data_IF_803127543200
#
_entry.id   IF_803127543200
#
_cell.length_a   1.000
_cell.length_b   1.000
_cell.length_c   1.000
_cell.angle_alpha   90.00
_cell.angle_beta   90.00
_cell.angle_gamma   90.00
#
_symmetry.space_group_name_H-M   'P 1'
#
loop_
_entity.id
_entity.type
_entity.pdbx_description
1 polymer ?
#
# COMPACT_ATOMS: atom_id res chain seq x y z
N UNK A 1 7.97 26.96 -4.73
CA UNK A 1 9.40 27.92 -3.87
C UNK A 1 8.48 29.07 -3.28
N UNK A 2 8.76 29.89 -2.23
CA UNK A 2 8.52 31.63 -2.37
C UNK A 2 9.40 32.76 -2.98
N UNK A 3 8.53 33.33 -3.92
CA UNK A 3 9.27 34.32 -4.07
C UNK A 3 10.60 35.60 -4.07
N UNK A 4 9.98 35.14 -2.97
CA UNK A 4 10.55 36.48 -1.61
C UNK A 4 12.38 35.70 -1.01
N UNK A 5 12.14 34.23 -0.51
CA UNK A 5 13.01 34.06 0.58
C UNK A 5 13.79 32.78 -0.46
N UNK A 6 13.37 31.89 -1.79
CA UNK A 6 13.70 31.41 -2.77
C UNK A 6 13.22 29.76 -2.18
N UNK A 7 12.91 30.22 -0.73
CA UNK A 7 13.26 28.55 -0.12
C UNK A 7 11.72 27.86 -0.73
N UNK A 8 12.36 26.53 -0.86
CA UNK A 8 11.45 25.30 -1.65
C UNK A 8 10.37 24.87 -0.75
N UNK A 9 8.80 24.16 -0.93
CA UNK A 9 8.50 23.96 0.06
C UNK A 9 7.76 22.56 -1.25
N UNK A 10 7.06 21.60 -0.36
CA UNK A 10 6.56 20.73 -1.04
C UNK A 10 4.81 21.10 -1.21
N UNK A 11 4.27 21.45 -2.11
CA UNK A 11 2.73 21.89 -2.37
C UNK A 11 1.51 21.80 -1.73
N UNK A 12 1.63 19.92 -0.68
CA UNK A 12 1.15 20.01 -0.21
C UNK A 12 1.16 21.00 1.32
N UNK A 13 2.62 20.69 1.69
CA UNK A 13 3.02 21.33 2.87
C UNK A 13 2.70 22.97 2.68
N UNK A 14 2.60 23.99 2.12
CA UNK A 14 2.87 24.96 1.61
C UNK A 14 0.88 25.82 1.53
N UNK A 15 0.37 24.79 0.42
CA UNK A 15 -0.93 24.57 0.93
C UNK A 15 -1.85 24.55 2.54
N UNK A 16 -1.49 23.54 3.24
CA UNK A 16 -1.76 23.51 4.34
C UNK A 16 -1.28 24.65 5.15
N UNK A 17 -0.22 25.34 5.19
CA UNK A 17 0.15 26.49 5.95
C UNK A 17 -0.83 27.33 5.17
N UNK A 18 -0.85 27.52 4.21
CA UNK A 18 -1.79 29.14 3.72
C UNK A 18 -2.86 28.97 3.89
N UNK A 19 -3.70 27.84 4.43
CA UNK A 19 -4.90 27.52 4.37
C UNK A 19 -4.97 27.53 6.02
N UNK A 20 -4.18 27.41 6.76
CA UNK A 20 -4.40 27.38 8.33
C UNK A 20 -3.90 28.81 8.92
N UNK A 21 -3.37 29.76 7.79
CA UNK A 21 -3.12 31.21 7.87
C UNK A 21 -3.18 32.27 7.26
N UNK A 22 -4.26 32.88 7.54
CA UNK A 22 -5.53 34.01 6.55
C UNK A 22 -4.74 34.92 6.08
N UNK A 23 -3.39 35.51 6.65
CA UNK A 23 -2.43 36.19 6.03
C UNK A 23 -1.46 36.48 5.11
N UNK A 24 -1.94 35.32 4.28
CA UNK A 24 -1.18 34.60 3.19
C UNK A 24 0.48 34.77 3.62
N UNK A 25 1.07 34.40 4.65
CA UNK A 25 2.51 34.72 4.79
C UNK A 25 3.09 33.59 4.37
N UNK A 26 4.39 33.33 4.10
CA UNK A 26 5.42 32.33 4.12
C UNK A 26 5.69 31.89 5.04
N UNK A 27 5.81 31.06 5.63
CA UNK A 27 6.28 29.48 6.90
C UNK A 27 7.58 30.15 7.09
N UNK A 28 8.82 31.02 6.41
CA UNK A 28 9.94 31.78 7.06
C UNK A 28 9.66 33.53 7.53
N UNK A 29 8.48 33.26 7.50
CA UNK A 29 8.71 34.93 7.78
C UNK A 29 8.37 36.38 6.72
N UNK A 30 8.11 35.51 5.58
CA UNK A 30 7.85 36.99 4.28
C UNK A 30 6.41 37.40 4.35
N UNK A 31 6.34 38.70 4.68
CA UNK A 31 5.12 39.25 4.99
C UNK A 31 4.04 38.97 3.87
N UNK A 32 4.47 38.20 2.06
CA UNK A 32 3.47 37.90 1.21
C UNK A 32 4.42 36.71 0.85
N UNK A 33 3.63 36.00 0.88
CA UNK A 33 3.70 34.40 -0.13
C UNK A 33 3.55 34.58 -1.07
N UNK A 34 4.21 34.48 -2.49
CA UNK A 34 4.38 34.75 -3.68
C UNK A 34 4.84 33.05 -4.36
N UNK A 35 4.09 32.68 -4.66
CA UNK A 35 4.48 31.01 -5.72
C UNK A 35 4.77 31.61 -6.83
N UNK A 36 6.35 30.90 -6.75
CA UNK A 36 7.34 30.56 -7.73
C UNK A 36 7.39 29.17 -8.15
N UNK A 37 7.83 28.70 -9.42
CA UNK A 37 8.55 27.40 -9.61
C UNK A 37 9.59 26.87 -9.02
N UNK A 38 9.48 25.35 -8.25
CA UNK A 38 11.08 25.26 -7.96
C UNK A 38 12.00 25.09 -8.75
N UNK A 39 13.21 25.76 -8.11
CA UNK A 39 14.93 25.78 -8.89
C UNK A 39 14.70 24.55 -9.44
N UNK A 40 15.45 24.14 -10.87
CA UNK A 40 15.81 23.07 -10.98
C UNK A 40 17.18 21.91 -10.18
N UNK A 41 17.79 22.89 -9.62
CA UNK A 41 18.80 22.71 -8.83
C UNK A 41 18.03 21.61 -8.11
N UNK A 42 16.88 21.55 -7.08
CA UNK A 42 16.20 20.93 -6.34
C UNK A 42 16.23 19.70 -6.91
N UNK A 43 15.23 19.59 -8.19
CA UNK A 43 15.61 17.84 -8.80
C UNK A 43 16.73 17.38 -9.35
N UNK A 44 17.52 18.14 -9.23
CA UNK A 44 19.05 17.30 -9.67
C UNK A 44 19.66 16.86 -8.52
N UNK A 45 19.60 17.42 -7.44
CA UNK A 45 19.83 17.12 -5.97
C UNK A 45 19.01 15.53 -5.55
N UNK A 46 17.93 16.03 -5.43
CA UNK A 46 17.08 14.64 -5.49
C UNK A 46 17.34 13.44 -6.41
N UNK A 47 17.44 13.69 -7.62
CA UNK A 47 17.63 12.54 -8.52
C UNK A 47 19.36 12.14 -7.95
N UNK A 48 20.39 12.71 -7.74
CA UNK A 48 21.54 12.18 -6.91
C UNK A 48 21.11 11.51 -5.41
N UNK A 49 19.95 11.18 -4.44
CA UNK A 49 19.66 10.48 -3.66
C UNK A 49 19.21 9.18 -4.13
N UNK A 50 20.22 8.27 -3.19
CA UNK A 50 19.53 7.00 -2.98
C UNK A 50 19.42 7.00 -1.76
N UNK A 51 18.00 6.12 -1.82
CA UNK A 51 17.59 5.50 -0.61
C UNK A 51 17.45 4.25 -0.37
N UNK A 52 17.52 3.44 0.68
CA UNK A 52 16.77 1.88 1.20
C UNK A 52 15.59 2.02 0.88
N UNK A 53 14.79 1.26 0.48
CA UNK A 53 13.97 0.83 0.81
C UNK A 53 13.08 0.53 1.42
N UNK A 54 11.60 1.15 1.92
CA UNK A 54 11.12 0.91 3.09
C UNK A 54 10.70 -0.18 3.54
N UNK A 55 11.03 -0.68 2.32
CA UNK A 55 10.43 -2.81 2.93
C UNK A 55 12.14 -3.73 3.50
N UNK A 56 12.73 -2.36 3.23
CA UNK A 56 14.38 -3.22 3.76
C UNK A 56 14.34 -3.83 5.50
N UNK A 57 13.08 -3.56 6.41
CA UNK A 57 12.92 -4.39 7.53
C UNK A 57 12.58 -5.88 7.15
N UNK A 58 11.49 -5.91 6.04
CA UNK A 58 11.10 -7.28 5.28
C UNK A 58 11.90 -8.18 4.78
N UNK A 59 13.41 -7.39 4.08
CA UNK A 59 14.22 -8.16 3.37
C UNK A 59 14.73 -7.41 2.24
N UNK A 60 14.11 -6.49 1.85
CA UNK A 60 14.21 -5.63 0.64
C UNK A 60 15.68 -4.85 0.85
N UNK A 61 17.07 -5.55 0.46
CA UNK A 61 18.35 -4.94 0.18
C UNK A 61 18.39 -4.10 -1.11
N UNK A 62 17.21 -3.37 -1.23
CA UNK A 62 17.24 -2.70 -2.31
C UNK A 62 17.77 -0.80 -2.18
N UNK A 63 18.71 -0.65 -2.94
CA UNK A 63 18.82 1.01 -2.63
C UNK A 63 18.63 1.44 -3.68
N UNK A 64 17.56 2.35 -3.64
CA UNK A 64 17.09 2.74 -5.18
C UNK A 64 17.25 4.23 -5.28
N UNK A 65 17.33 4.91 -6.35
CA UNK A 65 17.38 6.27 -6.43
C UNK A 65 15.86 7.23 -6.32
N UNK A 66 16.05 8.05 -5.06
CA UNK A 66 14.44 8.81 -5.16
C UNK A 66 13.52 8.83 -5.95
N UNK A 67 13.77 9.43 -7.13
CA UNK A 67 12.97 9.59 -8.45
C UNK A 67 12.02 8.30 -8.76
N UNK A 68 13.08 6.73 -8.12
CA UNK A 68 12.36 5.95 -9.15
C UNK A 68 11.33 5.21 -7.86
N UNK A 69 11.65 5.74 -6.32
CA UNK A 69 11.53 4.66 -5.29
C UNK A 69 9.75 4.24 -4.93
N UNK A 70 9.15 5.27 -5.43
CA UNK A 70 7.44 5.11 -5.31
C UNK A 70 7.39 3.20 -6.20
N UNK A 71 7.71 3.49 -7.58
CA UNK A 71 7.50 2.80 -8.61
C UNK A 71 7.76 1.23 -8.07
N UNK A 72 9.12 1.69 -7.19
CA UNK A 72 9.93 0.42 -6.51
C UNK A 72 8.71 -0.02 -5.72
N UNK A 73 8.41 0.44 -4.82
CA UNK A 73 7.24 0.43 -3.38
C UNK A 73 5.93 -0.40 -4.17
N UNK A 74 5.52 0.07 -4.88
CA UNK A 74 4.18 -0.49 -5.77
C UNK A 74 4.53 -1.59 -5.92
N UNK A 75 5.75 -2.09 -6.17
CA UNK A 75 5.59 -3.62 -7.04
C UNK A 75 7.09 -4.67 -6.16
N UNK A 76 7.25 -3.89 -4.57
CA UNK A 76 8.44 -4.64 -3.84
C UNK A 76 7.54 -5.89 -3.98
N UNK A 77 8.67 -6.85 -4.19
CA UNK A 77 8.09 -8.12 -3.46
C UNK A 77 8.39 -8.68 -1.62
N UNK A 78 8.49 -7.36 -1.33
CA UNK A 78 9.09 -7.05 0.51
C UNK A 78 7.43 -6.25 0.91
N UNK A 79 7.14 -5.88 -0.17
CA UNK A 79 5.96 -5.39 0.69
C UNK A 79 4.68 -7.03 1.39
N UNK A 80 4.40 -6.41 2.72
CA UNK A 80 3.36 -7.42 3.50
C UNK A 80 1.91 -6.65 3.03
N UNK A 81 1.35 -7.90 2.65
CA UNK A 81 -0.35 -7.96 2.58
C UNK A 81 -1.03 -8.71 3.11
N UNK A 82 -2.02 -8.81 3.72
CA UNK A 82 -3.02 -9.65 4.74
C UNK A 82 -3.74 -10.80 4.25
N UNK A 83 -3.76 -11.62 4.35
CA UNK A 83 -4.07 -12.60 4.39
C UNK A 83 -5.70 -12.21 4.55
N UNK A 84 -6.50 -13.07 3.98
CA UNK A 84 -8.08 -12.99 4.00
C UNK A 84 -8.47 -13.68 5.11
N UNK A 85 -8.32 -15.07 5.15
CA UNK A 85 -8.36 -15.86 6.56
C UNK A 85 -7.55 -16.27 7.69
N UNK A 86 -6.29 -16.21 7.58
CA UNK A 86 -5.79 -16.03 8.89
C UNK A 86 -5.14 -14.80 9.36
N UNK A 87 -5.81 -13.69 8.85
CA UNK A 87 -5.40 -12.04 8.87
C UNK A 87 -3.80 -11.87 9.28
N UNK A 88 -3.04 -12.49 9.17
CA UNK A 88 -1.67 -12.53 9.10
C UNK A 88 -0.97 -11.89 8.03
N UNK A 89 0.09 -11.03 8.25
CA UNK A 89 0.91 -10.43 7.48
C UNK A 89 2.02 -10.82 6.57
N UNK A 90 1.76 -11.65 5.63
CA UNK A 90 2.37 -11.84 4.93
C UNK A 90 3.35 -11.40 3.58
N UNK A 91 4.79 -11.66 3.77
CA UNK A 91 5.48 -10.82 2.47
C UNK A 91 5.16 -11.18 1.21
N UNK A 92 4.48 -10.66 0.57
CA UNK A 92 4.13 -10.38 -1.16
C UNK A 92 4.91 -11.61 -1.74
N UNK A 93 6.53 -12.10 -1.94
CA UNK A 93 7.08 -13.22 -2.17
C UNK A 93 6.38 -14.44 -1.99
N UNK A 94 6.24 -14.24 -0.41
CA UNK A 94 5.71 -15.70 0.37
C UNK A 94 4.25 -16.07 0.01
N UNK A 95 3.36 -15.14 -0.35
CA UNK A 95 2.08 -15.08 -0.40
C UNK A 95 1.56 -15.82 -1.47
N UNK A 96 2.08 -15.99 -2.74
CA UNK A 96 1.27 -17.37 -2.70
C UNK A 96 1.35 -18.52 -2.54
N UNK A 97 2.69 -19.29 -1.80
CA UNK A 97 2.48 -20.45 -1.12
C UNK A 97 2.08 -20.37 0.61
N UNK A 98 1.97 -19.22 0.65
CA UNK A 98 0.74 -19.10 2.30
C UNK A 98 -0.81 -19.13 1.39
N UNK A 99 -1.07 -18.99 0.78
CA UNK A 99 -2.56 -18.99 0.34
C UNK A 99 -3.00 -20.38 -0.26
N UNK A 100 -2.10 -21.42 -0.34
CA UNK A 100 -1.95 -22.93 -0.99
C UNK A 100 -1.98 -23.39 0.19
N UNK A 101 -1.37 -23.03 1.59
CA UNK A 101 -1.04 -23.76 2.93
C UNK A 101 -1.75 -23.33 3.59
N UNK A 102 -2.77 -22.05 3.93
CA UNK A 102 -3.24 -21.25 4.73
C UNK A 102 -4.61 -22.50 5.13
N UNK A 103 -4.84 -22.82 5.95
CA UNK A 103 -6.06 -23.66 6.43
C UNK A 103 -7.25 -22.78 6.84
N UNK A 104 -6.88 -21.29 7.04
CA UNK A 104 -8.32 -20.28 7.57
C UNK A 104 -8.61 -19.79 6.23
N UNK A 105 -7.84 -20.09 5.19
CA UNK A 105 -8.21 -19.69 3.72
C UNK A 105 -10.12 -20.20 3.61
N UNK A 106 -10.87 -19.22 3.26
CA UNK A 106 -12.21 -19.54 2.80
C UNK A 106 -12.07 -19.94 1.43
N UNK A 107 -12.67 -21.09 1.12
CA UNK A 107 -12.96 -21.91 -0.18
C UNK A 107 -14.44 -21.66 -0.50
N UNK A 108 -14.50 -21.36 -1.77
CA UNK A 108 -15.86 -22.34 -2.12
C UNK A 108 -16.24 -23.58 -2.72
N UNK A 109 -17.28 -24.51 -2.43
CA UNK A 109 -17.54 -25.52 -3.04
C UNK A 109 -18.18 -25.18 -4.25
N UNK A 110 -17.72 -25.79 -5.57
CA UNK A 110 -18.18 -25.61 -6.98
C UNK A 110 -19.74 -26.58 -6.88
N UNK A 111 -19.92 -27.15 -6.38
CA UNK A 111 -21.55 -28.09 -6.01
C UNK A 111 -22.34 -27.47 -5.82
N UNK A 112 -21.81 -26.41 -4.30
CA UNK A 112 -22.78 -26.01 -3.35
C UNK A 112 -23.02 -24.82 -3.29
N UNK A 113 -21.54 -24.29 -4.11
CA UNK A 113 -21.56 -22.84 -3.99
C UNK A 113 -21.30 -21.69 -2.50
N UNK A 114 -21.32 -23.23 -0.92
CA UNK A 114 -21.31 -22.61 0.02
C UNK A 114 -19.42 -22.61 0.28
N UNK A 115 -19.19 -21.58 1.20
CA UNK A 115 -17.90 -20.83 1.69
C UNK A 115 -17.68 -21.73 2.57
N UNK A 116 -16.53 -22.06 2.67
CA UNK A 116 -15.19 -23.14 4.06
C UNK A 116 -14.10 -22.57 4.29
N UNK A 117 -13.85 -22.88 5.43
CA UNK A 117 -12.39 -22.77 5.66
C UNK A 117 -11.52 -23.60 4.96
N UNK A 118 -10.72 -23.79 4.60
CA UNK A 118 -9.57 -25.09 3.76
C UNK A 118 -9.59 -26.38 4.91
N UNK A 119 -9.08 -26.09 6.24
CA UNK A 119 -9.78 -27.16 7.18
C UNK A 119 -10.94 -27.53 7.64
N UNK A 120 -11.80 -27.00 7.26
CA UNK A 120 -13.46 -27.69 7.39
C UNK A 120 -13.61 -28.66 5.83
N UNK A 121 -13.12 -27.60 4.86
CA UNK A 121 -13.01 -28.26 3.78
C UNK A 121 -12.64 -29.37 3.01
N UNK A 122 -11.36 -29.80 3.83
CA UNK A 122 -11.07 -30.99 3.64
C UNK A 122 -11.83 -32.45 4.63
N UNK A 123 -12.53 -31.73 5.87
CA UNK A 123 -13.61 -32.57 6.27
C UNK A 123 -14.62 -32.42 5.88
N UNK A 124 -15.06 -31.93 4.76
CA UNK A 124 -16.14 -31.84 3.91
C UNK A 124 -16.64 -33.04 2.89
N UNK A 125 -17.94 -33.58 3.01
CA UNK A 125 -18.59 -34.79 3.04
C UNK A 125 -19.22 -34.66 1.49
N UNK A 126 -19.48 -36.14 0.45
CA UNK A 126 -20.47 -35.46 -0.52
C UNK A 126 -22.06 -35.63 -0.31
N UNK A 127 -22.67 -36.20 1.35
CA UNK A 127 -23.86 -35.48 1.96
C UNK A 127 -24.06 -34.41 2.76
N UNK A 128 -23.09 -33.79 3.05
CA UNK A 128 -22.88 -32.43 2.99
C UNK A 128 -23.12 -31.48 2.34
N UNK A 129 -22.64 -31.34 0.92
CA UNK A 129 -22.99 -30.87 0.20
C UNK A 129 -23.82 -31.08 -0.92
N UNK A 130 -24.29 -32.46 -1.18
CA UNK A 130 -25.43 -32.58 -1.55
C UNK A 130 -27.11 -32.22 -0.79
N UNK A 131 -26.78 -31.90 0.19
CA UNK A 131 -28.24 -31.51 1.49
C UNK A 131 -27.95 -29.88 1.38
N UNK A 132 -26.54 -29.07 1.11
CA UNK A 132 -26.73 -27.66 0.80
C UNK A 132 -27.07 -27.05 -0.60
N UNK A 133 -26.47 -27.82 -1.30
CA UNK A 133 -26.98 -28.10 -2.86
C UNK A 133 -28.62 -28.06 -2.90
N UNK A 134 -28.93 -28.84 -2.09
CA UNK A 134 -30.69 -29.49 -2.59
C UNK A 134 -31.88 -28.13 -1.43
N UNK A 135 -30.67 -27.73 -0.40
CA UNK A 135 -31.98 -26.28 0.54
C UNK A 135 -31.49 -25.01 -0.49
N UNK A 136 -30.46 -24.82 -1.21
CA UNK A 136 -30.63 -24.01 -2.00
C UNK A 136 -31.52 -24.15 -3.42
N UNK A 137 -31.34 -25.01 -3.68
CA UNK A 137 -32.55 -25.14 -5.15
C UNK A 137 -34.31 -24.88 -4.05
N UNK A 138 -34.66 -24.77 -3.01
CA UNK A 138 -35.81 -24.47 -2.52
C UNK A 138 -36.30 -23.18 -1.98
N UNK A 139 -35.18 -22.32 -1.82
CA UNK A 139 -35.15 -21.10 -1.63
C UNK A 139 -35.46 -20.41 -2.61
#
# INVERSE_FOLDING_TARGET
ACKSCEKPFCSLCIQLWLNAKSNNSCPFGCPKFQQRKCPPSIAVILSKLTVDCYYKQNGCSAVIPYDTLGKHEEQCEYEQQQCSGCKEKIVKKNFDQHLEECEKLELECEQCSVQYKRQEFQEHTDVECLRNEFNRKIE
#
